data_IF_373480814439
#
_entry.id   IF_373480814439
#
_cell.length_a   1.000
_cell.length_b   1.000
_cell.length_c   1.000
_cell.angle_alpha   90.00
_cell.angle_beta   90.00
_cell.angle_gamma   90.00
#
_symmetry.space_group_name_H-M   'P 1'
#
loop_
_entity.id
_entity.type
_entity.pdbx_description
1 polymer ?
#
# COMPACT_ATOMS: atom_id res chain seq x y z
N UNK A 1 -8.52 17.44 -26.09
CA UNK A 1 -7.40 16.80 -25.32
C UNK A 1 -8.00 15.64 -24.99
N UNK A 2 -8.19 14.52 -25.46
CA UNK A 2 -8.41 13.35 -24.68
C UNK A 2 -7.14 12.48 -23.63
N UNK A 3 -7.66 12.78 -22.33
CA UNK A 3 -6.64 12.50 -21.36
C UNK A 3 -6.13 11.32 -21.52
N UNK A 4 -4.97 11.32 -22.11
CA UNK A 4 -4.50 9.68 -22.11
C UNK A 4 -4.63 8.74 -21.01
N UNK A 5 -5.15 8.39 -20.41
CA UNK A 5 -5.05 7.60 -18.73
C UNK A 5 -3.81 6.82 -19.23
N UNK A 6 -3.22 6.50 -18.09
CA UNK A 6 -1.80 5.27 -17.53
C UNK A 6 -1.88 4.20 -18.70
N UNK A 7 -2.81 3.52 -19.38
CA UNK A 7 -2.85 2.62 -19.90
C UNK A 7 -2.64 3.26 -21.69
N UNK A 8 -2.60 4.29 -21.84
CA UNK A 8 -1.76 4.58 -22.87
C UNK A 8 -0.58 4.86 -22.91
N UNK A 9 -0.01 5.45 -21.77
CA UNK A 9 1.54 4.94 -21.30
C UNK A 9 1.80 3.90 -21.36
N UNK A 10 1.76 2.77 -20.79
CA UNK A 10 2.03 1.24 -21.06
C UNK A 10 2.22 1.00 -22.48
N UNK A 11 1.73 1.58 -23.89
CA UNK A 11 1.68 1.53 -25.49
C UNK A 11 2.98 1.76 -25.80
N UNK A 12 3.42 2.63 -25.07
CA UNK A 12 4.30 3.51 -25.89
C UNK A 12 5.68 2.52 -25.50
N UNK A 13 6.48 2.06 -26.69
CA UNK A 13 7.78 0.88 -26.59
C UNK A 13 8.53 1.78 -25.91
N UNK A 14 8.54 2.82 -25.40
CA UNK A 14 10.15 3.13 -25.00
C UNK A 14 9.64 3.34 -23.05
N UNK A 15 8.29 3.14 -22.86
CA UNK A 15 8.00 2.67 -21.71
C UNK A 15 7.66 1.37 -21.10
N UNK A 16 7.98 0.22 -22.18
CA UNK A 16 8.24 -0.86 -22.16
C UNK A 16 8.95 -1.29 -21.93
N UNK A 17 10.23 -1.00 -22.26
CA UNK A 17 11.58 -1.11 -21.96
C UNK A 17 11.42 -0.81 -20.90
N UNK A 18 11.49 0.32 -20.36
CA UNK A 18 11.45 0.33 -18.57
C UNK A 18 11.16 0.01 -17.61
N UNK A 19 9.70 -0.74 -17.99
CA UNK A 19 9.24 -1.35 -17.24
C UNK A 19 10.10 -2.59 -16.86
N UNK A 20 10.50 -3.13 -17.80
CA UNK A 20 10.84 -4.46 -17.53
C UNK A 20 12.70 -4.31 -16.77
N UNK A 21 13.13 -3.92 -17.44
CA UNK A 21 14.59 -3.08 -16.97
C UNK A 21 14.44 -2.80 -15.50
N UNK A 22 13.13 -1.64 -14.86
CA UNK A 22 13.20 -2.00 -13.90
C UNK A 22 12.56 -3.12 -12.64
N UNK A 23 11.76 -3.75 -13.64
CA UNK A 23 11.72 -5.37 -12.97
C UNK A 23 12.68 -6.08 -12.88
N UNK A 24 13.42 -6.19 -13.71
CA UNK A 24 14.94 -6.89 -13.75
C UNK A 24 15.18 -6.90 -12.64
N UNK A 25 15.68 -5.31 -12.40
CA UNK A 25 16.31 -4.76 -11.27
C UNK A 25 15.83 -5.07 -9.93
N UNK A 26 14.74 -5.10 -9.94
CA UNK A 26 13.50 -5.23 -8.77
C UNK A 26 14.28 -6.93 -8.15
N UNK A 27 13.84 -7.80 -9.26
CA UNK A 27 13.95 -8.86 -9.13
C UNK A 27 15.35 -9.49 -8.52
N UNK A 28 16.61 -8.42 -8.96
CA UNK A 28 17.49 -8.76 -8.07
C UNK A 28 17.96 -9.12 -6.79
N UNK A 29 16.79 -8.21 -6.01
CA UNK A 29 16.76 -8.40 -4.78
C UNK A 29 16.03 -9.45 -4.54
N UNK A 30 15.23 -10.56 -5.16
CA UNK A 30 14.76 -11.60 -4.88
C UNK A 30 15.56 -12.59 -3.92
N UNK A 31 15.25 -13.08 -2.93
CA UNK A 31 16.21 -13.76 -2.12
C UNK A 31 15.62 -15.51 -1.87
N UNK A 32 15.43 -16.03 -3.12
CA UNK A 32 14.97 -17.54 -3.11
C UNK A 32 14.88 -18.43 -1.70
N UNK A 33 15.91 -18.72 -0.73
CA UNK A 33 15.69 -19.35 0.61
C UNK A 33 14.39 -18.59 1.12
N UNK A 34 14.25 -17.09 1.25
CA UNK A 34 13.30 -16.89 2.21
C UNK A 34 12.09 -16.54 1.28
N UNK A 35 11.99 -16.11 -0.17
CA UNK A 35 11.20 -16.81 -0.88
C UNK A 35 10.22 -14.85 -1.12
N UNK A 36 11.32 -14.15 -1.18
CA UNK A 36 10.71 -12.58 -0.43
C UNK A 36 11.99 -11.83 -1.64
N UNK A 37 11.09 -10.59 -1.58
CA UNK A 37 12.06 -9.69 -2.18
C UNK A 37 12.51 -8.98 -1.09
N UNK A 38 14.10 -8.46 -1.08
CA UNK A 38 14.55 -7.98 0.67
C UNK A 38 14.50 -6.03 0.28
N UNK A 39 14.01 -5.40 1.11
CA UNK A 39 14.01 -4.14 0.98
C UNK A 39 15.22 -3.42 1.03
N UNK A 40 16.33 -3.57 2.12
CA UNK A 40 17.06 -2.94 2.10
C UNK A 40 18.13 -3.74 2.29
N UNK A 41 19.58 -3.16 2.17
CA UNK A 41 21.03 -3.22 2.40
C UNK A 41 21.33 -3.15 3.92
N UNK A 42 21.54 -4.11 4.11
CA UNK A 42 21.71 -4.32 5.43
C UNK A 42 23.20 -4.40 6.20
N UNK A 43 24.23 -3.23 5.31
CA UNK A 43 25.76 -3.22 5.89
C UNK A 43 26.06 -1.53 5.81
N UNK A 44 24.83 -0.94 5.81
CA UNK A 44 25.26 0.45 5.53
C UNK A 44 24.10 1.27 6.10
N UNK A 45 24.39 2.54 6.53
CA UNK A 45 23.59 3.62 7.32
C UNK A 45 23.09 2.73 8.90
N UNK A 46 21.70 3.44 8.81
CA UNK A 46 21.05 2.73 10.35
C UNK A 46 20.66 1.39 10.23
N UNK A 47 20.23 0.91 9.47
CA UNK A 47 19.91 -0.76 9.20
C UNK A 47 20.74 -1.21 9.34
N UNK A 48 22.08 -1.08 9.55
CA UNK A 48 22.98 -1.82 10.11
C UNK A 48 23.63 -2.34 11.59
N UNK A 49 23.03 -1.33 12.13
CA UNK A 49 22.76 -1.15 13.51
C UNK A 49 21.76 -1.69 14.42
N UNK A 50 21.19 -2.41 13.39
CA UNK A 50 19.60 -3.11 13.59
C UNK A 50 20.06 -4.73 13.89
N UNK A 51 21.02 -5.06 13.17
CA UNK A 51 21.61 -6.70 12.83
C UNK A 51 20.00 -7.52 12.42
N UNK A 52 20.24 -7.00 11.09
CA UNK A 52 19.00 -7.56 10.72
C UNK A 52 19.51 -8.24 8.86
N UNK A 53 19.48 -9.60 8.55
CA UNK A 53 19.64 -10.31 7.91
C UNK A 53 19.15 -10.03 6.28
N UNK A 54 18.04 -10.07 6.13
CA UNK A 54 16.93 -10.12 5.41
C UNK A 54 15.40 -9.24 5.81
N UNK A 55 15.84 -7.85 6.06
CA UNK A 55 14.42 -7.32 6.03
C UNK A 55 13.37 -7.25 5.08
N UNK A 56 12.49 -7.20 5.11
CA UNK A 56 11.27 -6.87 4.69
C UNK A 56 10.21 -6.50 4.86
N UNK A 57 9.87 -5.19 4.42
CA UNK A 57 8.80 -4.22 5.13
C UNK A 57 7.65 -4.46 3.78
N UNK A 58 6.33 -4.56 4.57
CA UNK A 58 5.25 -4.08 4.00
C UNK A 58 4.83 -3.86 2.76
N UNK A 59 5.90 -2.36 2.63
CA UNK A 59 5.39 -1.67 1.63
C UNK A 59 6.32 -2.35 -0.05
N UNK A 60 6.95 -3.15 -0.14
CA UNK A 60 7.25 -3.86 -1.06
C UNK A 60 6.02 -4.88 -1.56
N UNK A 61 4.99 -4.59 -1.18
CA UNK A 61 3.68 -5.44 -1.83
C UNK A 61 3.14 -4.36 -2.99
N UNK A 62 3.56 -2.86 -2.82
CA UNK A 62 3.11 -1.99 -3.87
C UNK A 62 4.37 -2.16 -5.23
N UNK A 63 5.61 -2.79 -4.84
CA UNK A 63 6.21 -3.27 -6.11
C UNK A 63 5.76 -4.72 -6.89
N UNK A 64 5.03 -4.81 -6.49
CA UNK A 64 4.59 -6.40 -7.42
C UNK A 64 3.84 -5.73 -8.81
N UNK A 65 3.10 -4.51 -8.68
CA UNK A 65 2.49 -4.04 -9.57
C UNK A 65 3.62 -4.59 -11.04
N UNK A 66 4.33 -3.70 -10.70
CA UNK A 66 5.49 -3.67 -11.77
C UNK A 66 6.09 -4.96 -11.88
N UNK A 67 5.98 -6.31 -11.43
CA UNK A 67 6.22 -7.39 -11.77
C UNK A 67 4.87 -8.00 -12.49
N UNK A 68 4.32 -8.16 -12.39
CA UNK A 68 2.60 -8.14 -13.42
C UNK A 68 3.04 -7.76 -13.89
N UNK A 69 2.79 -5.93 -14.30
CA UNK A 69 3.40 -5.24 -15.89
C UNK A 69 4.12 -6.05 -16.43
N UNK A 70 5.63 -6.21 -16.30
CA UNK A 70 6.82 -6.39 -16.59
C UNK A 70 6.28 -8.35 -17.10
N UNK A 71 5.62 -8.89 -16.18
CA UNK A 71 5.57 -10.45 -17.16
C UNK A 71 4.47 -10.31 -18.19
N UNK A 72 3.40 -9.39 -18.58
CA UNK A 72 2.23 -8.73 -19.15
C UNK A 72 3.34 -8.30 -21.09
N UNK A 73 4.28 -7.69 -20.22
CA UNK A 73 5.00 -6.87 -21.42
C UNK A 73 5.86 -7.54 -22.16
N UNK A 74 6.70 -8.52 -21.41
CA UNK A 74 8.23 -9.48 -21.86
C UNK A 74 7.41 -10.93 -22.56
N UNK A 75 6.21 -11.19 -21.65
CA UNK A 75 6.18 -12.99 -21.75
C UNK A 75 7.02 -13.46 -20.48
N UNK A 76 7.71 -12.64 -19.86
CA UNK A 76 8.22 -13.59 -18.85
C UNK A 76 7.71 -13.91 -17.45
N UNK A 77 7.64 -15.15 -17.34
CA UNK A 77 7.00 -15.70 -16.17
C UNK A 77 7.79 -15.80 -14.82
N UNK A 78 8.89 -15.13 -15.10
CA UNK A 78 9.91 -15.25 -13.84
C UNK A 78 9.38 -14.01 -13.17
N UNK A 79 9.22 -12.99 -13.65
CA UNK A 79 8.57 -11.47 -12.59
C UNK A 79 7.34 -12.18 -11.60
N UNK A 80 6.69 -12.62 -12.66
CA UNK A 80 5.18 -13.38 -12.07
C UNK A 80 5.26 -13.96 -10.64
N UNK A 81 6.53 -15.10 -11.17
CA UNK A 81 6.79 -15.95 -9.67
C UNK A 81 7.49 -15.10 -8.60
N UNK A 82 7.97 -14.49 -9.07
CA UNK A 82 8.86 -13.77 -7.92
C UNK A 82 7.51 -12.91 -7.22
N UNK A 83 6.59 -12.35 -7.86
CA UNK A 83 5.33 -11.89 -7.25
C UNK A 83 4.84 -12.74 -6.46
N UNK A 84 4.35 -13.97 -6.69
CA UNK A 84 3.65 -14.83 -6.27
C UNK A 84 4.74 -15.17 -4.95
N UNK A 85 5.32 -15.63 -4.77
CA UNK A 85 6.19 -16.24 -4.08
C UNK A 85 6.21 -14.94 -3.15
N UNK A 86 6.55 -14.25 -3.13
CA UNK A 86 6.58 -12.71 -2.31
C UNK A 86 5.25 -11.86 -1.99
N UNK A 87 4.66 -12.19 -1.70
CA UNK A 87 3.20 -12.20 -1.69
C UNK A 87 2.48 -13.41 -1.00
N UNK A 88 2.62 -14.24 -0.97
CA UNK A 88 2.35 -15.73 -0.01
C UNK A 88 3.30 -15.36 1.22
N UNK A 89 4.25 -15.38 0.98
CA UNK A 89 5.34 -15.11 2.17
C UNK A 89 5.18 -14.18 2.69
N UNK A 90 4.85 -13.03 2.37
CA UNK A 90 4.29 -11.77 3.38
C UNK A 90 2.86 -12.34 3.64
N UNK A 91 2.08 -12.73 3.04
CA UNK A 91 0.66 -13.51 3.87
C UNK A 91 0.52 -14.01 4.89
N UNK A 92 1.98 -14.89 4.89
CA UNK A 92 2.24 -16.04 5.90
C UNK A 92 2.68 -15.25 7.38
N UNK A 93 3.62 -14.37 6.60
CA UNK A 93 4.72 -14.20 8.41
C UNK A 93 4.57 -12.71 8.41
N UNK A 94 3.81 -11.81 7.50
CA UNK A 94 3.80 -10.57 8.27
C UNK A 94 2.69 -10.06 8.73
N UNK A 95 1.35 -11.19 8.45
CA UNK A 95 -0.50 -10.88 9.15
C UNK A 95 -0.27 -11.67 10.21
N UNK A 96 -0.86 -10.52 11.07
CA UNK A 96 -1.19 -11.18 12.52
C UNK A 96 -2.50 -11.69 12.38
N UNK A 97 -3.56 -12.50 13.20
CA UNK A 97 -4.30 -13.78 13.47
C UNK A 97 -5.53 -12.05 12.91
N UNK A 98 -6.07 -11.15 13.38
CA UNK A 98 -6.60 -10.43 13.52
C UNK A 98 -6.85 -9.43 12.47
N UNK A 99 -5.87 -9.83 11.01
CA UNK A 99 -5.70 -9.16 9.90
C UNK A 99 -4.89 -7.49 10.06
N UNK A 100 -4.09 -7.46 10.98
CA UNK A 100 -3.14 -6.50 10.98
C UNK A 100 -1.87 -6.58 10.53
N UNK A 101 -0.78 -5.84 9.76
CA UNK A 101 0.59 -6.53 9.36
C UNK A 101 1.72 -6.29 10.49
N UNK A 102 2.72 -6.52 10.10
CA UNK A 102 3.71 -6.27 10.60
C UNK A 102 4.33 -5.14 9.81
N UNK A 103 5.26 -3.92 10.06
CA UNK A 103 6.00 -3.62 9.45
C UNK A 103 7.29 -4.23 8.93
N UNK A 104 7.87 -4.42 9.52
CA UNK A 104 9.32 -5.11 9.23
C UNK A 104 9.24 -6.89 9.58
N UNK A 105 9.55 -7.66 8.92
CA UNK A 105 9.86 -9.46 9.00
C UNK A 105 11.26 -9.18 8.65
N UNK A 106 12.34 -9.54 9.24
CA UNK A 106 13.68 -10.06 9.25
C UNK A 106 13.77 -11.68 9.04
N UNK A 107 14.76 -11.81 8.02
CA UNK A 107 14.71 -13.28 7.58
C UNK A 107 16.10 -14.04 7.62
N UNK A 108 16.18 -15.16 8.10
CA UNK A 108 17.48 -15.56 8.15
C UNK A 108 17.83 -16.23 6.41
N UNK A 109 18.98 -15.77 6.13
CA UNK A 109 19.40 -16.18 4.94
C UNK A 109 19.89 -17.26 4.55
N UNK A 110 20.23 -18.23 6.02
CA UNK A 110 20.68 -19.86 6.10
C UNK A 110 19.39 -20.63 5.46
N UNK A 111 18.60 -20.74 5.98
CA UNK A 111 17.40 -21.07 5.51
C UNK A 111 15.70 -20.63 5.51
N UNK A 112 15.68 -19.10 5.64
CA UNK A 112 14.44 -18.77 5.41
C UNK A 112 13.25 -18.19 6.45
N UNK A 113 14.35 -18.76 7.65
CA UNK A 113 13.02 -18.57 8.47
C UNK A 113 13.07 -17.37 9.42
N UNK A 114 11.76 -17.07 10.16
CA UNK A 114 11.79 -15.79 10.08
C UNK A 114 12.58 -15.54 11.76
N UNK A 115 13.28 -14.48 11.33
CA UNK A 115 14.05 -13.79 13.05
C UNK A 115 13.53 -13.29 13.82
N UNK A 116 13.06 -12.19 13.12
CA UNK A 116 12.33 -10.76 13.96
C UNK A 116 11.26 -10.44 13.44
N UNK A 117 10.24 -9.95 14.18
CA UNK A 117 9.40 -8.83 13.46
C UNK A 117 9.08 -7.89 14.20
N UNK A 118 9.52 -6.23 13.49
CA UNK A 118 10.08 -5.30 14.09
C UNK A 118 8.60 -3.88 13.25
N UNK A 119 9.18 -3.19 13.94
CA UNK A 119 9.03 -1.86 12.93
C UNK A 119 10.19 -0.68 12.87
N UNK A 120 9.96 0.23 11.90
CA UNK A 120 10.98 1.39 11.52
C UNK A 120 10.60 2.32 11.46
N UNK A 121 9.15 2.51 11.20
CA UNK A 121 8.23 3.60 10.77
C UNK A 121 6.91 3.98 11.77
N UNK A 122 6.43 2.80 12.35
CA UNK A 122 5.86 2.62 13.26
C UNK A 122 5.65 2.79 15.02
N UNK A 123 4.95 3.06 15.72
CA UNK A 123 5.48 3.54 17.02
C UNK A 123 5.76 2.23 17.89
N UNK A 124 5.45 0.94 17.91
CA UNK A 124 6.11 -0.09 18.18
C UNK A 124 6.25 -1.22 17.47
N UNK A 125 6.90 -2.60 17.59
CA UNK A 125 6.95 -3.66 16.99
C UNK A 125 5.87 -3.98 16.92
N UNK A 126 4.81 -4.35 17.36
CA UNK A 126 3.43 -4.62 18.03
C UNK A 126 2.73 -3.76 17.81
N UNK A 127 2.59 -2.55 17.19
CA UNK A 127 1.58 -1.52 16.50
C UNK A 127 1.04 -1.63 15.36
N UNK A 128 0.22 -0.94 15.23
CA UNK A 128 -0.22 -1.17 13.36
C UNK A 128 -0.11 0.46 12.90
N UNK A 129 1.25 0.10 12.50
CA UNK A 129 1.69 1.43 11.61
C UNK A 129 0.37 1.32 10.08
N UNK A 130 -0.37 2.69 10.24
CA UNK A 130 -1.68 2.74 9.49
C UNK A 130 -1.06 2.45 7.95
N UNK A 131 -0.17 3.26 7.16
CA UNK A 131 0.35 3.20 6.07
C UNK A 131 0.97 2.16 5.51
N UNK A 132 1.82 1.55 6.97
CA UNK A 132 1.61 -0.35 6.08
C UNK A 132 0.41 -1.02 5.97
N UNK A 133 -0.58 -0.63 6.89
CA UNK A 133 -1.82 -1.06 6.85
C UNK A 133 -2.57 -0.83 5.31
N UNK A 134 -1.93 0.50 4.97
CA UNK A 134 -2.78 0.94 3.71
C UNK A 134 -2.00 -0.21 2.61
N UNK A 135 -0.52 -0.25 2.60
CA UNK A 135 0.09 -0.61 1.59
C UNK A 135 0.24 -2.08 1.54
N UNK A 136 -0.94 -2.74 2.66
CA UNK A 136 -0.70 -4.00 2.38
C UNK A 136 -2.42 -4.51 2.24
N UNK A 137 -3.17 -3.73 2.87
CA UNK A 137 -4.58 -3.50 1.61
C UNK A 137 -4.30 -3.33 0.05
N UNK A 138 -4.02 -2.20 -0.09
CA UNK A 138 -3.99 -2.21 -1.41
C UNK A 138 -2.86 -3.14 -2.12
N UNK A 139 -2.47 -3.83 -2.13
CA UNK A 139 -1.14 -4.70 -2.52
C UNK A 139 -2.00 -5.73 -2.79
N UNK A 140 -2.53 -6.35 -2.04
CA UNK A 140 -3.53 -7.24 -2.17
C UNK A 140 -4.87 -7.45 -2.74
N UNK A 141 -5.26 -6.23 -2.63
CA UNK A 141 -5.91 -6.14 -3.86
C UNK A 141 -5.53 -6.11 -5.00
N UNK A 142 -4.40 -5.84 -5.48
CA UNK A 142 -3.79 -5.49 -6.84
C UNK A 142 -3.26 -6.94 -7.09
N UNK A 143 -2.66 -7.83 -5.86
CA UNK A 143 -2.43 -9.50 -6.35
C UNK A 143 -3.95 -10.35 -6.67
N UNK A 144 -4.96 -9.98 -5.96
CA UNK A 144 -6.22 -10.33 -6.34
C UNK A 144 -6.68 -9.71 -7.78
N UNK A 145 -6.70 -8.82 -8.47
CA UNK A 145 -6.77 -8.57 -9.84
C UNK A 145 -5.79 -8.73 -10.48
N UNK A 146 -4.48 -9.14 -10.54
CA UNK A 146 -3.52 -9.74 -11.50
C UNK A 146 -3.51 -11.24 -11.50
N UNK A 147 -3.85 -11.91 -10.16
CA UNK A 147 -4.07 -13.33 -10.39
C UNK A 147 -4.95 -14.26 -10.54
N UNK A 148 -6.40 -13.18 -9.85
CA UNK A 148 -8.24 -14.18 -9.50
C UNK A 148 -7.61 -14.93 -8.46
N UNK A 149 -6.76 -15.24 -7.68
CA UNK A 149 -6.54 -15.93 -6.36
C UNK A 149 -7.58 -14.86 -5.22
N UNK A 150 -8.64 -15.81 -4.70
CA UNK A 150 -9.37 -15.22 -3.50
C UNK A 150 -8.53 -14.86 -2.31
N UNK A 151 -7.73 -15.83 -2.25
CA UNK A 151 -7.20 -16.07 -0.69
C UNK A 151 -6.11 -14.56 -0.97
N UNK A 152 -6.39 -13.82 -1.33
CA UNK A 152 -5.22 -12.66 -1.45
C UNK A 152 -6.06 -11.53 -1.24
N UNK A 153 -7.95 -11.40 -1.92
CA UNK A 153 -9.03 -10.55 -1.68
C UNK A 153 -9.44 -10.87 0.21
N UNK A 154 -9.51 -12.01 0.60
CA UNK A 154 -9.91 -12.50 1.26
C UNK A 154 -8.89 -11.90 2.77
N UNK A 155 -7.92 -12.13 2.42
CA UNK A 155 -6.71 -11.16 3.81
C UNK A 155 -6.69 -9.73 3.64
N UNK A 156 -7.11 -8.94 2.15
CA UNK A 156 -7.45 -7.63 1.79
C UNK A 156 -8.63 -7.48 3.14
N UNK A 157 -9.78 -8.15 2.91
CA UNK A 157 -11.00 -8.01 3.22
C UNK A 157 -10.59 -7.83 5.29
N UNK A 158 -9.68 -8.78 5.79
CA UNK A 158 -9.38 -8.99 7.04
C UNK A 158 -8.99 -8.08 7.45
N UNK A 159 -7.64 -7.09 6.51
CA UNK A 159 -6.95 -6.23 7.19
C UNK A 159 -8.29 -4.71 7.12
N UNK A 160 -9.06 -4.84 6.08
CA UNK A 160 -9.87 -3.83 6.25
C UNK A 160 -10.90 -3.84 7.10
N UNK A 161 -11.01 -5.14 7.90
CA UNK A 161 -12.07 -5.21 8.71
C UNK A 161 -11.24 -4.61 10.19
N UNK A 162 -9.71 -4.88 10.19
CA UNK A 162 -9.05 -4.51 11.60
C UNK A 162 -9.14 -3.09 11.13
N UNK A 163 -9.02 -2.17 10.46
CA UNK A 163 -9.16 -0.96 10.53
C UNK A 163 -10.38 -0.29 10.51
N UNK A 164 -10.86 -0.74 10.24
CA UNK A 164 -12.23 0.25 10.26
C UNK A 164 -13.17 -0.68 11.78
N UNK A 165 -13.01 -1.64 12.55
CA UNK A 165 -12.93 -1.86 13.88
C UNK A 165 -12.29 -1.30 14.64
N UNK A 166 -11.51 -0.72 15.00
CA UNK A 166 -10.19 -0.43 15.54
C UNK A 166 -11.05 0.26 16.67
N UNK A 167 -10.46 0.35 17.92
CA UNK A 167 -10.71 1.07 18.91
C UNK A 167 -10.70 2.50 18.54
N UNK A 168 -9.25 3.09 17.35
CA UNK A 168 -8.95 4.45 17.55
C UNK A 168 -9.13 4.57 16.15
N UNK A 169 -10.28 4.34 15.43
CA UNK A 169 -10.51 4.61 14.23
C UNK A 169 -11.21 6.14 13.95
N UNK A 170 -11.08 6.89 14.00
CA UNK A 170 -11.45 8.33 13.74
C UNK A 170 -12.77 8.58 12.83
N UNK A 171 -13.91 9.10 12.98
CA UNK A 171 -14.72 9.40 12.61
C UNK A 171 -14.93 9.68 11.37
N UNK A 172 -14.05 10.82 10.72
CA UNK A 172 -13.36 11.16 9.29
C UNK A 172 -12.81 10.14 8.30
N UNK A 173 -12.15 8.61 9.01
CA UNK A 173 -11.63 8.03 8.37
C UNK A 173 -10.77 8.39 7.87
N UNK A 174 -9.73 9.49 8.55
CA UNK A 174 -8.19 9.98 8.25
C UNK A 174 -7.43 9.37 9.27
N UNK A 175 -7.08 8.12 9.16
CA UNK A 175 -6.09 7.54 10.13
C UNK A 175 -5.15 8.21 10.70
N UNK A 176 -4.29 7.74 12.25
CA UNK A 176 -4.06 8.60 13.06
C UNK A 176 -3.12 7.46 12.18
N UNK A 177 -1.09 8.13 12.66
CA UNK A 177 0.12 7.71 11.33
C UNK A 177 0.17 6.11 11.94
N UNK A 178 -0.27 6.09 13.22
CA UNK A 178 -0.21 4.50 13.70
C UNK A 178 -1.58 4.38 14.31
N UNK A 179 -2.07 3.08 14.45
CA UNK A 179 -3.73 3.11 15.24
C UNK A 179 -3.63 3.04 16.81
N UNK A 180 -2.13 2.75 17.18
CA UNK A 180 -1.80 2.71 18.65
C UNK A 180 -0.81 3.69 18.95
N UNK A 181 -0.70 5.03 18.39
CA UNK A 181 -0.04 5.83 18.69
C UNK A 181 -0.24 6.37 19.86
N UNK A 182 0.59 7.45 20.98
CA UNK A 182 0.80 7.34 22.18
C UNK A 182 -0.45 8.50 22.54
N UNK A 183 -0.81 9.49 21.48
CA UNK A 183 -1.47 10.39 21.98
C UNK A 183 -2.49 10.82 21.56
N UNK A 184 -3.73 9.95 20.75
CA UNK A 184 -4.27 9.51 20.29
C UNK A 184 -5.92 10.40 21.46
N UNK A 185 -6.50 10.78 21.28
CA UNK A 185 -7.14 11.51 19.79
C UNK A 185 -6.21 12.52 19.56
N UNK A 186 -5.18 12.94 19.89
CA UNK A 186 -4.54 14.60 19.96
C UNK A 186 -2.98 14.03 18.63
N UNK A 187 -2.93 13.26 18.44
CA UNK A 187 -1.91 12.86 17.23
C UNK A 187 -2.06 12.53 16.00
N UNK A 188 -1.26 13.12 15.25
CA UNK A 188 -0.83 12.58 13.81
C UNK A 188 -1.75 12.21 12.81
N UNK A 189 -2.24 12.75 12.13
CA UNK A 189 -3.23 11.82 11.23
C UNK A 189 -1.80 11.70 9.96
N UNK A 190 -2.47 10.39 9.50
CA UNK A 190 -1.54 10.12 7.73
C UNK A 190 -2.38 10.40 6.84
N UNK A 191 -2.97 11.05 6.11
CA UNK A 191 -3.55 11.68 4.68
C UNK A 191 -3.09 10.57 3.65
N UNK A 192 -2.23 10.51 3.54
CA UNK A 192 -1.75 9.31 2.64
C UNK A 192 -1.96 8.11 2.73
N UNK A 193 -2.12 7.41 4.22
CA UNK A 193 -2.33 6.20 4.64
C UNK A 193 -4.38 5.76 3.90
N UNK A 194 -4.90 7.03 4.68
CA UNK A 194 -6.22 7.05 4.29
C UNK A 194 -6.66 7.11 2.34
N UNK A 195 -5.87 7.98 2.14
CA UNK A 195 -6.51 7.48 0.06
C UNK A 195 -5.81 6.98 -0.13
N UNK A 196 -4.76 5.89 0.01
CA UNK A 196 -4.36 4.60 -0.63
C UNK A 196 -5.15 3.50 -0.18
N UNK A 197 -6.38 3.83 0.77
CA UNK A 197 -7.18 2.43 1.34
C UNK A 197 -8.30 3.21 0.65
N UNK A 198 -8.48 4.22 0.51
CA UNK A 198 -9.56 4.35 -0.48
C UNK A 198 -9.61 4.08 -1.60
N UNK A 199 -8.67 4.12 -2.27
CA UNK A 199 -8.41 4.26 -4.00
C UNK A 199 -8.97 2.04 -3.73
N UNK A 200 -8.10 1.86 -3.19
CA UNK A 200 -8.16 -0.15 -2.94
C UNK A 200 -9.76 -0.49 -2.60
N UNK A 201 -10.27 0.04 -1.60
CA UNK A 201 -11.89 -0.08 -1.58
C UNK A 201 -12.79 0.04 -2.83
N UNK A 202 -12.16 1.50 -3.45
CA UNK A 202 -13.11 1.78 -4.68
C UNK A 202 -12.80 0.14 -5.66
N UNK A 203 -11.78 -0.42 -5.82
CA UNK A 203 -11.40 -1.44 -6.60
C UNK A 203 -12.21 -2.79 -5.74
N UNK A 204 -11.93 -3.18 -4.66
CA UNK A 204 -12.42 -4.16 -3.56
C UNK A 204 -14.61 -3.71 -4.08
N UNK A 205 -15.33 -2.38 -3.89
CA UNK A 205 -16.05 -2.46 -4.17
C UNK A 205 -16.72 -3.07 -5.57
N UNK A 206 -15.89 -3.15 -6.58
CA UNK A 206 -16.44 -3.71 -7.97
C UNK A 206 -16.57 -4.90 -8.19
N UNK A 207 -15.54 -5.93 -7.39
CA UNK A 207 -15.50 -7.29 -7.55
C UNK A 207 -16.23 -8.03 -6.57
N UNK A 208 -16.33 -9.53 -6.65
CA UNK A 208 -17.63 -10.64 -5.83
C UNK A 208 -17.40 -10.24 -4.39
N UNK A 209 -18.19 -9.71 -3.83
CA UNK A 209 -17.42 -9.44 -2.38
C UNK A 209 -18.65 -9.26 -1.55
N UNK A 210 -19.27 -10.01 -0.51
CA UNK A 210 -20.45 -9.52 0.35
C UNK A 210 -20.30 -8.23 0.71
N UNK A 211 -21.65 -7.63 0.83
CA UNK A 211 -21.92 -5.79 0.51
C UNK A 211 -20.80 -5.46 -0.02
N UNK A 212 -20.22 -5.20 -1.41
CA UNK A 212 -19.69 -4.46 -1.96
C UNK A 212 -19.71 -2.76 -1.67
N UNK A 213 -20.98 -2.25 -1.50
CA UNK A 213 -21.82 -0.80 -1.19
C UNK A 213 -21.52 -0.39 0.06
N UNK A 214 -21.03 -1.40 0.97
CA UNK A 214 -20.31 -1.08 2.28
C UNK A 214 -18.57 0.01 2.18
N UNK A 215 -17.68 -1.34 1.17
CA UNK A 215 -16.93 -0.56 1.12
C UNK A 215 -16.75 0.62 -0.07
N UNK A 216 -17.25 0.82 -0.67
CA UNK A 216 -17.51 1.55 -1.92
C UNK A 216 -17.86 2.99 -0.95
N UNK A 217 -18.74 2.84 0.30
CA UNK A 217 -19.05 3.94 1.17
C UNK A 217 -18.31 4.59 2.38
N UNK A 218 -17.35 3.58 2.83
CA UNK A 218 -16.37 3.65 3.37
C UNK A 218 -15.09 4.28 2.75
N UNK A 219 -15.15 3.87 1.03
CA UNK A 219 -13.68 4.84 0.48
C UNK A 219 -15.01 6.41 0.16
N UNK A 220 -16.55 6.45 -0.08
CA UNK A 220 -17.15 7.65 -0.53
C UNK A 220 -16.15 8.39 1.06
N UNK A 221 -16.64 7.94 1.90
CA UNK A 221 -16.09 8.91 3.38
C UNK A 221 -14.93 9.05 3.74
N UNK A 222 -14.14 8.36 3.41
CA UNK A 222 -12.81 9.12 3.53
C UNK A 222 -12.33 10.10 2.48
N UNK A 223 -12.81 10.01 0.76
CA UNK A 223 -12.43 10.60 -0.20
C UNK A 223 -13.49 12.30 0.29
N UNK A 224 -14.46 12.31 0.91
CA UNK A 224 -15.26 13.53 1.30
C UNK A 224 -14.56 14.13 2.32
N UNK A 225 -13.97 13.16 3.47
CA UNK A 225 -13.13 13.54 4.48
C UNK A 225 -11.55 14.21 4.07
N UNK A 226 -11.07 13.87 2.72
CA UNK A 226 -9.77 14.06 2.42
C UNK A 226 -9.58 15.47 1.42
N UNK A 227 -11.12 15.60 0.72
CA UNK A 227 -11.39 17.10 -0.17
C UNK A 227 -12.07 17.83 0.70
N UNK A 228 -12.52 17.95 1.73
CA UNK A 228 -12.58 18.84 2.94
C UNK A 228 -11.45 19.93 2.92
N UNK A 229 -11.54 21.47 3.73
CA UNK A 229 -10.49 21.97 3.62
C UNK A 229 -9.42 21.93 5.37
N UNK A 230 -9.88 20.57 5.91
CA UNK A 230 -9.08 20.10 6.81
C UNK A 230 -8.02 19.53 6.11
N UNK A 231 -8.57 18.78 5.16
CA UNK A 231 -7.01 17.70 4.44
C UNK A 231 -6.17 18.14 2.83
N UNK A 232 -7.29 19.01 2.46
CA UNK A 232 -7.18 19.40 1.12
C UNK A 232 -6.19 21.30 0.63
N UNK A 233 -5.29 21.44 0.74
CA UNK A 233 -4.89 22.78 0.08
C UNK A 233 -5.26 23.54 -0.39
N UNK A 234 -5.27 24.60 -0.34
CA UNK A 234 -5.94 25.94 -0.74
C UNK A 234 -5.01 26.01 -2.22
N UNK A 235 -5.33 26.26 -3.16
CA UNK A 235 -4.57 26.13 -4.79
C UNK A 235 -3.69 27.31 -4.13
N UNK A 236 -2.63 26.96 -4.77
CA UNK A 236 -0.89 27.86 -4.91
C UNK A 236 -0.77 27.64 -3.37
N UNK A 237 -0.71 26.88 -2.45
CA UNK A 237 -0.47 26.94 -1.21
C UNK A 237 0.27 25.25 -0.76
N UNK A 238 0.94 24.82 0.20
CA UNK A 238 1.36 23.51 0.59
C UNK A 238 2.35 22.96 -0.24
N UNK A 239 2.95 24.23 -1.11
CA UNK A 239 4.22 23.67 -2.20
C UNK A 239 3.56 22.89 -3.81
N UNK A 240 2.28 23.30 -3.69
CA UNK A 240 1.39 22.69 -4.93
C UNK A 240 1.03 21.06 -4.64
N UNK A 241 1.22 20.47 -3.78
CA UNK A 241 0.81 19.01 -3.02
C UNK A 241 -0.96 19.88 -2.98
N UNK A 242 -1.75 18.42 -3.46
CA UNK A 242 -3.41 18.38 -3.16
C UNK A 242 -3.47 18.33 -1.52
N UNK A 243 -3.00 17.28 -0.65
CA UNK A 243 -3.08 17.03 0.41
C UNK A 243 -2.07 17.19 1.27
N UNK A 244 -2.66 17.52 2.72
CA UNK A 244 -2.06 18.34 3.88
C UNK A 244 -1.98 17.21 5.04
N UNK A 245 -1.34 17.28 5.99
CA UNK A 245 -1.71 16.22 7.11
C UNK A 245 -0.84 14.46 6.93
N UNK A 246 0.24 14.55 5.63
CA UNK A 246 0.79 13.45 6.10
C UNK A 246 1.94 12.91 7.07
N UNK A 247 2.42 11.68 7.29
CA UNK A 247 3.85 11.54 8.08
C UNK A 247 4.21 10.75 7.08
N UNK A 248 4.96 10.88 7.34
CA UNK A 248 6.73 9.20 6.78
C UNK A 248 7.02 9.03 7.74
N UNK A 249 7.85 9.70 8.61
CA UNK A 249 8.28 8.75 9.49
C UNK A 249 8.69 9.65 10.95
N UNK A 250 8.04 9.11 12.27
CA UNK A 250 7.89 9.87 13.54
C UNK A 250 9.29 9.00 14.05
N UNK A 251 9.61 8.12 14.33
CA UNK A 251 10.74 7.39 14.63
C UNK A 251 11.61 7.50 14.31
N UNK A 252 12.12 8.34 12.82
CA UNK A 252 12.90 9.04 12.11
C UNK A 252 12.97 10.64 12.03
N UNK A 253 11.96 11.20 12.85
CA UNK A 253 11.76 12.58 13.09
C UNK A 253 12.17 13.64 11.23
N UNK A 254 11.23 12.26 10.18
CA UNK A 254 11.24 12.74 8.78
C UNK A 254 9.94 13.11 8.32
N UNK A 255 9.62 13.96 7.35
CA UNK A 255 8.31 14.39 6.97
C UNK A 255 7.22 14.48 7.98
N UNK A 256 6.74 15.15 8.91
CA UNK A 256 6.19 14.95 10.20
C UNK A 256 4.86 16.29 10.08
N UNK A 257 3.89 15.88 9.90
CA UNK A 257 3.02 16.78 9.03
C UNK A 257 2.98 17.73 7.95
N UNK A 258 3.64 17.06 7.03
CA UNK A 258 3.93 17.05 5.63
C UNK A 258 3.31 17.17 4.73
N UNK A 259 2.97 17.58 3.18
CA UNK A 259 2.65 16.94 2.01
C UNK A 259 3.32 16.02 1.66
N UNK A 260 3.01 14.87 1.10
CA UNK A 260 3.64 13.62 0.48
C UNK A 260 3.36 13.52 -0.61
N UNK A 261 4.16 13.07 -2.04
CA UNK A 261 4.22 13.04 -3.65
C UNK A 261 2.34 11.68 -3.45
N UNK A 262 3.12 10.94 -3.18
CA UNK A 262 2.16 9.51 -2.84
C UNK A 262 0.87 9.44 -2.41
N UNK A 263 0.20 10.44 -1.54
CA UNK A 263 -0.84 11.21 -0.97
C UNK A 263 -1.13 11.29 -2.01
N UNK A 264 -1.28 12.46 -2.71
CA UNK A 264 -2.11 13.19 -4.04
C UNK A 264 -1.91 11.97 -5.04
N UNK A 265 -0.93 11.14 -5.28
CA UNK A 265 -1.52 9.64 -6.29
C UNK A 265 -2.09 9.14 -5.92
N UNK A 266 -2.55 8.45 -4.56
CA UNK A 266 -3.23 7.59 -4.62
C UNK A 266 -5.04 8.08 -4.07
N UNK A 267 -4.71 10.07 -3.88
CA UNK A 267 -5.91 10.81 -3.82
C UNK A 267 -6.67 10.74 -5.51
N UNK A 268 -5.99 11.39 -6.31
CA UNK A 268 -6.47 11.34 -7.74
C UNK A 268 -7.07 9.81 -8.31
N UNK A 269 -6.01 8.89 -8.14
CA UNK A 269 -6.55 7.33 -8.17
C UNK A 269 -7.44 6.86 -8.12
N UNK A 270 -7.81 7.27 -6.29
CA UNK A 270 -9.47 7.00 -6.03
C UNK A 270 -10.48 8.09 -6.61
N UNK A 271 -9.86 9.01 -6.91
CA UNK A 271 -11.19 9.99 -7.69
C UNK A 271 -11.06 9.56 -8.96
N UNK A 272 -10.76 8.70 -9.70
CA UNK A 272 -9.65 8.49 -10.88
C UNK A 272 -11.39 6.86 -10.98
N UNK A 273 -10.90 5.92 -9.71
CA UNK A 273 -11.60 4.88 -10.02
C UNK A 273 -13.06 5.20 -9.68
N UNK A 274 -13.46 6.23 -8.38
CA UNK A 274 -14.94 6.76 -7.96
C UNK A 274 -15.56 7.38 -9.51
N UNK A 275 -15.21 8.18 -10.40
CA UNK A 275 -15.73 8.21 -11.46
C UNK A 275 -15.67 6.92 -12.63
N UNK A 276 -15.14 5.89 -12.40
CA UNK A 276 -15.29 5.01 -13.72
C UNK A 276 -16.09 4.13 -12.99
N UNK A 277 -16.54 4.29 -11.60
CA UNK A 277 -17.67 3.47 -11.28
C UNK A 277 -19.01 4.25 -11.26
N UNK A 278 -19.10 5.51 -11.21
CA UNK A 278 -20.30 6.37 -11.41
C UNK A 278 -20.46 6.04 -13.17
N UNK A 279 -19.90 6.33 -13.59
CA UNK A 279 -19.82 6.55 -15.41
C UNK A 279 -20.49 4.46 -15.60
N UNK A 280 -19.79 3.78 -15.10
CA UNK A 280 -20.25 2.89 -15.60
C UNK A 280 -22.13 1.97 -14.80
N UNK A 281 -22.17 2.73 -13.90
CA UNK A 281 -23.64 2.34 -13.25
C UNK A 281 -24.17 3.34 -14.25
N UNK A 282 -24.32 4.53 -14.63
CA UNK A 282 -25.24 5.45 -15.68
C UNK A 282 -25.78 5.52 -16.67
N UNK A 283 -24.43 4.41 -17.36
CA UNK A 283 -24.45 3.55 -18.80
C UNK A 283 -25.24 2.31 -18.49
N UNK A 284 -25.63 2.08 -17.38
CA UNK A 284 -26.40 0.24 -17.34
C UNK A 284 -27.95 0.50 -17.01
N UNK A 285 -28.49 1.60 -17.19
CA UNK A 285 -29.71 1.69 -16.88
C UNK A 285 -30.32 2.12 -18.75
#
# INVERSE_FOLDING_TARGET
VRSRGLGDVYKRQEYKEVIVEAARSLSTRFRPVAGIIQSWDVDRGWISERGWECPVIIDNMMNLELLFAATRLSGDSTFYKVAVSHVDRTMKEQYRPDGSCYHVVDYSMKDGSVRNRHTAQGYAHESAWSRGQAWGIYGLTLCYRETGDRKYLDQALKAVRFMFNHKNTPEDLVFYWDMDAPNIPNDYRDASAAACIASALYEISTVDVPEPQTYKAYADRIMESLASPTYRAELGTNGNFLLMHCVGSIPHNGEIDVPLNYADYYFLEALKRKRDIEQKGSNGC
#
